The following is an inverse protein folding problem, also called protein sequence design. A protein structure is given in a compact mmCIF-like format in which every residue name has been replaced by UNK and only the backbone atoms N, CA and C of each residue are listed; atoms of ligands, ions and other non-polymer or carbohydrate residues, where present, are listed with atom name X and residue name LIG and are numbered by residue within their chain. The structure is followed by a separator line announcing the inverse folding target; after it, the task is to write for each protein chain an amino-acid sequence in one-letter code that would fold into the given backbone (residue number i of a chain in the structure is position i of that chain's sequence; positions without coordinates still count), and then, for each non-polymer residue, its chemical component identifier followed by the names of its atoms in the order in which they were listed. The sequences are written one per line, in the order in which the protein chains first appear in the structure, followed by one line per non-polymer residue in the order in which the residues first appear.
data_IF_006317994440
#
_entry.id   IF_006317994440
#
_cell.length_a   1.000
_cell.length_b   1.000
_cell.length_c   1.000
_cell.angle_alpha   90.00
_cell.angle_beta   90.00
_cell.angle_gamma   90.00
#
_symmetry.space_group_name_H-M   'P 1'
#
loop_
_entity.id
_entity.type
_entity.pdbx_description
1 polymer ?
#
# COMPACT_ATOMS: atom_id res chain seq x y z
N UNK A 1 -12.31 -5.34 -17.28
CA UNK A 1 -12.41 -3.95 -16.47
C UNK A 1 -12.46 -4.54 -14.92
N UNK A 2 -11.02 -4.67 -14.36
CA UNK A 2 -11.28 -5.40 -13.01
C UNK A 2 -11.28 -4.49 -11.77
N UNK A 3 -12.97 -5.00 -11.29
CA UNK A 3 -13.19 -4.06 -9.87
C UNK A 3 -12.30 -4.28 -8.77
N UNK A 4 -11.52 -3.67 -8.54
CA UNK A 4 -11.36 -3.30 -6.87
C UNK A 4 -12.05 -2.65 -6.33
N UNK A 5 -12.54 -3.08 -5.35
CA UNK A 5 -13.64 -2.35 -4.33
C UNK A 5 -13.06 -1.64 -3.34
N UNK A 6 -12.52 -0.87 -3.46
CA UNK A 6 -12.47 0.07 -2.31
C UNK A 6 -13.69 -0.13 -0.94
N UNK A 7 -12.94 -0.22 0.03
CA UNK A 7 -14.03 -0.22 1.08
C UNK A 7 -14.88 1.06 1.41
N UNK A 8 -14.45 2.15 0.89
CA UNK A 8 -14.78 3.40 0.83
C UNK A 8 -16.21 2.93 -0.14
N UNK A 9 -16.14 2.79 -1.57
CA UNK A 9 -17.47 2.55 -2.38
C UNK A 9 -18.37 1.83 -2.40
N UNK A 10 -18.71 0.69 -1.01
CA UNK A 10 -20.01 0.17 -0.63
C UNK A 10 -21.37 1.11 -0.83
N UNK A 11 -21.32 1.58 -1.88
CA UNK A 11 -23.02 1.54 -2.05
C UNK A 11 -23.75 0.71 -2.09
N UNK A 12 -25.03 1.08 -1.72
CA UNK A 12 -25.53 0.06 -0.93
C UNK A 12 -26.53 -1.43 -1.71
N UNK A 13 -26.76 -2.03 -2.65
CA UNK A 13 -27.50 -2.42 -3.44
C UNK A 13 -26.84 -3.94 -4.35
N UNK A 14 -25.39 -3.35 -4.86
CA UNK A 14 -25.05 -4.55 -5.56
C UNK A 14 -23.55 -4.97 -4.97
N UNK A 15 -23.15 -4.55 -4.54
CA UNK A 15 -21.93 -4.63 -3.69
C UNK A 15 -21.98 -5.53 -2.50
N UNK A 16 -23.48 -5.03 -1.68
CA UNK A 16 -23.51 -5.64 -0.46
C UNK A 16 -23.59 -6.79 -0.07
N UNK A 17 -23.84 -8.34 -1.34
CA UNK A 17 -23.94 -9.47 -1.18
C UNK A 17 -22.14 -10.07 -1.55
N UNK A 18 -21.88 -9.81 -2.37
CA UNK A 18 -20.17 -9.92 -2.58
C UNK A 18 -19.51 -9.62 -1.04
N UNK A 19 -19.34 -8.38 -0.61
CA UNK A 19 -18.70 -7.86 0.73
C UNK A 19 -19.48 -8.47 1.83
N UNK A 20 -20.98 -8.63 2.15
CA UNK A 20 -21.24 -9.75 3.15
C UNK A 20 -20.69 -10.75 3.43
N UNK A 21 -20.66 -11.84 2.33
CA UNK A 21 -19.94 -12.89 1.88
C UNK A 21 -18.39 -12.81 2.43
N UNK A 22 -17.62 -12.27 1.59
CA UNK A 22 -16.15 -12.39 2.07
C UNK A 22 -15.92 -11.76 3.33
N UNK A 23 -16.78 -10.92 4.14
CA UNK A 23 -16.82 -10.05 5.10
C UNK A 23 -17.51 -11.47 6.20
N UNK A 24 -18.29 -12.26 6.00
CA UNK A 24 -18.52 -13.54 7.01
C UNK A 24 -17.69 -15.01 6.34
N UNK A 25 -16.90 -14.82 5.56
CA UNK A 25 -15.72 -15.72 5.70
C UNK A 25 -14.72 -15.61 6.51
N UNK A 26 -14.31 -13.94 6.58
CA UNK A 26 -13.26 -13.61 7.27
C UNK A 26 -13.49 -13.32 8.21
N UNK A 27 -14.89 -12.86 8.95
CA UNK A 27 -14.88 -12.92 10.15
C UNK A 27 -15.11 -14.48 11.36
N UNK A 28 -14.37 -15.61 10.50
CA UNK A 28 -14.28 -16.52 11.31
C UNK A 28 -13.84 -16.47 12.78
N UNK A 29 -13.79 -17.48 13.33
CA UNK A 29 -12.88 -17.22 15.04
C UNK A 29 -11.64 -17.61 14.54
N UNK A 30 -10.92 -17.71 13.43
CA UNK A 30 -9.75 -18.12 13.41
C UNK A 30 -8.59 -16.66 13.32
N UNK A 31 -9.12 -15.26 12.56
CA UNK A 31 -8.64 -14.07 12.83
C UNK A 31 -7.59 -14.16 14.32
N UNK A 32 -8.15 -14.18 15.22
CA UNK A 32 -7.63 -14.28 16.29
C UNK A 32 -6.97 -15.31 17.15
N UNK A 33 -6.46 -16.30 16.45
CA UNK A 33 -5.61 -17.23 16.78
C UNK A 33 -3.82 -17.24 16.63
N UNK A 34 -3.69 -16.89 17.98
CA UNK A 34 -2.09 -17.27 18.04
C UNK A 34 -1.60 -18.79 17.69
N UNK A 35 -0.52 -18.46 17.28
CA UNK A 35 0.16 -19.59 16.75
C UNK A 35 1.15 -19.80 17.51
N UNK A 36 1.46 -21.06 18.64
CA UNK A 36 2.36 -21.05 19.34
C UNK A 36 3.16 -22.42 18.32
N UNK A 37 4.32 -22.70 17.43
CA UNK A 37 4.27 -23.91 16.86
C UNK A 37 5.92 -23.85 17.37
N UNK A 38 6.08 -25.18 17.56
CA UNK A 38 7.50 -25.64 17.67
C UNK A 38 7.97 -25.75 16.37
N UNK A 39 9.42 -25.67 15.90
CA UNK A 39 9.89 -25.72 14.71
C UNK A 39 9.33 -26.92 13.78
N UNK A 40 9.28 -28.32 14.43
CA UNK A 40 8.59 -29.60 13.80
C UNK A 40 7.27 -29.05 13.17
N UNK A 41 5.95 -28.69 14.02
CA UNK A 41 5.15 -28.27 13.25
C UNK A 41 5.11 -27.24 12.49
N UNK A 42 6.20 -26.21 12.39
CA UNK A 42 6.05 -25.29 11.20
C UNK A 42 6.62 -26.12 9.82
N UNK A 43 7.25 -26.93 10.04
CA UNK A 43 7.52 -28.05 8.86
C UNK A 43 6.51 -28.22 8.05
N UNK A 44 5.55 -28.92 8.78
CA UNK A 44 4.52 -29.45 8.16
C UNK A 44 3.59 -28.23 7.98
N UNK A 45 3.36 -27.19 7.83
CA UNK A 45 2.25 -25.88 7.28
C UNK A 45 3.21 -25.26 6.29
N UNK A 46 4.67 -25.27 6.27
CA UNK A 46 5.38 -25.14 5.10
C UNK A 46 4.85 -25.76 3.91
N UNK A 47 5.19 -27.24 4.42
CA UNK A 47 4.79 -28.59 3.63
C UNK A 47 3.46 -28.29 2.40
N UNK A 48 2.28 -27.66 3.60
CA UNK A 48 0.92 -27.48 2.85
C UNK A 48 1.11 -26.26 2.26
N UNK A 49 1.92 -25.11 2.54
CA UNK A 49 1.91 -23.78 2.12
C UNK A 49 2.60 -24.41 0.59
N UNK A 50 3.07 -25.01 0.20
CA UNK A 50 4.36 -25.23 -0.90
C UNK A 50 3.35 -25.99 -1.73
N UNK A 51 2.36 -27.22 -1.32
CA UNK A 51 1.84 -27.43 -2.28
C UNK A 51 0.69 -26.74 -3.16
N UNK A 52 0.17 -25.55 -2.58
CA UNK A 52 -0.01 -25.06 -3.07
C UNK A 52 0.34 -22.84 -3.57
N UNK A 53 1.77 -23.43 -3.28
CA UNK A 53 2.18 -22.46 -3.91
C UNK A 53 2.52 -21.68 -5.88
N UNK A 54 2.60 -21.06 -5.98
CA UNK A 54 2.21 -20.42 -7.14
C UNK A 54 3.49 -20.67 -7.91
N UNK A 55 4.47 -20.19 -7.33
CA UNK A 55 6.18 -20.50 -7.96
C UNK A 55 6.47 -21.74 -7.72
N UNK A 56 6.16 -22.75 -6.82
CA UNK A 56 6.51 -24.79 -6.99
C UNK A 56 5.35 -25.19 -7.74
N UNK A 57 4.44 -24.49 -8.40
CA UNK A 57 3.39 -25.33 -9.01
C UNK A 57 3.53 -25.39 -10.37
N UNK A 58 4.22 -26.54 -10.80
CA UNK A 58 4.21 -27.16 -12.24
C UNK A 58 3.47 -27.47 -12.84
N UNK A 59 1.90 -27.30 -12.54
CA UNK A 59 0.69 -27.38 -13.90
C UNK A 59 0.97 -26.78 -15.05
N UNK A 60 1.27 -27.29 -15.82
CA UNK A 60 0.91 -26.52 -17.41
C UNK A 60 -0.30 -25.90 -17.20
N UNK A 61 -1.37 -26.18 -17.11
CA UNK A 61 -2.77 -25.99 -17.40
C UNK A 61 -2.85 -24.93 -15.52
N UNK A 62 -4.03 -23.96 -16.16
CA UNK A 62 -4.88 -23.68 -14.99
C UNK A 62 -5.58 -24.50 -14.16
N UNK A 63 -5.71 -24.80 -13.25
CA UNK A 63 -6.42 -25.55 -12.37
C UNK A 63 -8.04 -24.69 -11.72
N UNK A 64 -8.60 -24.76 -12.76
CA UNK A 64 -10.30 -24.10 -12.30
C UNK A 64 -11.03 -23.98 -11.33
N UNK A 65 -10.56 -25.14 -10.37
CA UNK A 65 -11.21 -24.87 -9.31
C UNK A 65 -10.30 -25.22 -8.11
N UNK A 66 -9.55 -24.57 -8.17
CA UNK A 66 -8.24 -24.21 -6.83
C UNK A 66 -7.70 -22.93 -6.91
N UNK A 67 -7.63 -22.49 -5.69
CA UNK A 67 -6.53 -21.35 -5.50
C UNK A 67 -5.38 -21.76 -5.14
N UNK A 68 -4.63 -20.59 -4.79
CA UNK A 68 -2.94 -21.19 -4.96
C UNK A 68 -2.69 -19.47 -4.02
N UNK A 69 -1.14 -19.78 -3.51
CA UNK A 69 -0.93 -19.03 -2.73
C UNK A 69 0.52 -18.18 -3.28
N UNK A 70 0.86 -17.07 -3.05
CA UNK A 70 2.18 -16.37 -3.52
C UNK A 70 2.48 -15.87 -2.03
N UNK A 71 3.09 -16.05 -1.29
CA UNK A 71 4.47 -15.12 -0.33
C UNK A 71 5.59 -14.56 -0.76
N UNK A 72 5.29 -13.48 -0.21
CA UNK A 72 6.42 -12.38 -0.71
C UNK A 72 7.87 -12.46 0.20
N UNK A 73 8.94 -12.17 -0.84
CA UNK A 73 9.98 -12.82 0.07
C UNK A 73 10.70 -12.11 0.79
N UNK A 74 10.10 -11.05 1.43
CA UNK A 74 10.33 -10.52 2.60
C UNK A 74 9.34 -11.00 3.74
N UNK A 75 8.55 -11.97 3.88
CA UNK A 75 7.56 -12.37 4.29
C UNK A 75 8.17 -13.97 4.81
N UNK A 76 7.99 -14.45 6.33
CA UNK A 76 8.29 -15.70 7.05
C UNK A 76 7.45 -16.64 7.25
N UNK A 77 7.64 -17.17 6.36
CA UNK A 77 5.96 -18.64 6.02
C UNK A 77 5.64 -19.22 7.27
N UNK A 78 6.71 -18.93 9.00
CA UNK A 78 6.19 -19.69 9.94
C UNK A 78 6.24 -18.35 10.64
N UNK A 79 5.72 -17.11 10.45
CA UNK A 79 5.07 -15.92 11.06
C UNK A 79 3.95 -16.37 11.48
N UNK A 80 3.70 -15.60 12.89
CA UNK A 80 1.46 -16.05 13.28
C UNK A 80 1.18 -15.22 12.15
N UNK A 81 1.46 -14.34 11.78
CA UNK A 81 0.41 -13.03 11.01
C UNK A 81 0.31 -14.30 9.70
N UNK A 82 1.29 -14.29 8.93
CA UNK A 82 1.49 -15.67 7.95
C UNK A 82 0.74 -16.78 8.01
N UNK A 83 0.77 -17.58 8.67
CA UNK A 83 -0.01 -18.70 9.22
C UNK A 83 -1.46 -18.43 9.26
N UNK A 84 -1.55 -17.45 10.17
CA UNK A 84 -3.05 -17.35 10.26
C UNK A 84 -3.58 -16.81 8.82
N UNK A 85 -2.75 -16.26 8.00
CA UNK A 85 -3.46 -14.98 6.76
C UNK A 85 -3.65 -16.60 5.87
N UNK A 86 -2.70 -17.63 5.96
CA UNK A 86 -3.05 -18.76 5.24
C UNK A 86 -4.06 -19.68 5.23
N UNK A 87 -4.30 -19.61 6.47
CA UNK A 87 -5.31 -20.44 7.42
C UNK A 87 -6.87 -20.03 7.39
N UNK A 88 -6.67 -18.52 7.45
CA UNK A 88 -8.76 -18.60 6.65
C UNK A 88 -8.83 -17.94 5.38
N UNK A 89 -7.53 -17.84 4.88
CA UNK A 89 -7.64 -17.52 3.52
C UNK A 89 -7.83 -19.04 2.75
N UNK A 90 -7.56 -19.88 3.12
CA UNK A 90 -7.86 -21.42 2.86
C UNK A 90 -9.06 -21.58 3.33
N UNK A 91 -9.68 -21.16 4.07
CA UNK A 91 -11.56 -21.95 4.47
C UNK A 91 -12.14 -21.97 3.01
N UNK A 92 -12.74 -23.34 2.94
CA UNK A 92 -13.82 -23.38 2.27
C UNK A 92 -15.21 -22.41 1.61
N UNK A 93 -15.53 -21.30 2.59
CA UNK A 93 -16.45 -19.97 2.10
C UNK A 93 -16.07 -19.20 0.91
N UNK A 94 -14.32 -19.14 1.13
CA UNK A 94 -14.04 -18.23 0.09
C UNK A 94 -13.79 -18.82 -1.00
N UNK A 95 -13.06 -20.44 -0.89
CA UNK A 95 -13.32 -21.27 -2.36
C UNK A 95 -14.59 -21.31 -3.31
N UNK A 96 -15.52 -21.53 -2.20
CA UNK A 96 -16.87 -21.15 -2.82
C UNK A 96 -17.36 -20.06 -3.22
N UNK A 97 -17.30 -18.68 -2.59
CA UNK A 97 -17.30 -17.29 -3.15
C UNK A 97 -16.46 -17.45 -4.76
N UNK A 98 -15.25 -17.63 -4.31
CA UNK A 98 -14.58 -17.81 -5.62
C UNK A 98 -15.16 -18.92 -7.12
N UNK A 99 -16.28 -19.63 -7.06
CA UNK A 99 -16.60 -20.46 -7.71
C UNK A 99 -17.52 -19.62 -8.56
N UNK A 100 -19.12 -19.21 -7.47
CA UNK A 100 -19.68 -18.34 -7.26
C UNK A 100 -19.12 -17.37 -8.21
N UNK A 101 -18.70 -16.39 -8.10
CA UNK A 101 -18.30 -15.44 -8.68
C UNK A 101 -18.00 -15.39 -10.34
N UNK A 102 -17.35 -16.70 -10.75
CA UNK A 102 -17.16 -16.92 -11.89
C UNK A 102 -18.30 -17.37 -12.33
N UNK A 103 -19.26 -17.92 -11.59
CA UNK A 103 -20.23 -18.83 -12.11
C UNK A 103 -21.40 -17.70 -12.79
N UNK A 104 -20.85 -17.29 -11.87
CA UNK A 104 -22.06 -15.24 -12.08
C UNK A 104 -21.71 -14.42 -12.77
N UNK A 105 -20.65 -14.42 -13.10
CA UNK A 105 -19.61 -13.80 -14.41
C UNK A 105 -18.78 -14.04 -15.16
N UNK A 106 -18.88 -14.87 -16.05
CA UNK A 106 -17.98 -15.45 -16.78
C UNK A 106 -16.51 -14.61 -17.42
N UNK A 107 -16.74 -12.72 -17.14
CA UNK A 107 -15.65 -11.54 -17.64
C UNK A 107 -14.64 -12.29 -16.43
N UNK A 108 -14.73 -12.93 -15.56
CA UNK A 108 -13.78 -12.58 -14.57
C UNK A 108 -12.51 -13.42 -14.82
N UNK A 109 -11.22 -12.92 -14.83
CA UNK A 109 -10.27 -13.60 -15.35
C UNK A 109 -9.12 -13.79 -13.97
N UNK A 110 -9.43 -13.28 -12.92
CA UNK A 110 -8.86 -13.71 -11.46
C UNK A 110 -9.49 -13.08 -10.51
N UNK A 111 -9.46 -13.80 -9.33
CA UNK A 111 -9.58 -13.18 -8.16
C UNK A 111 -8.98 -13.06 -7.13
N UNK A 112 -8.31 -12.74 -6.32
CA UNK A 112 -7.20 -12.38 -5.28
C UNK A 112 -7.70 -11.50 -4.14
N UNK A 113 -6.64 -12.30 -2.70
CA UNK A 113 -6.64 -11.90 -1.45
C UNK A 113 -5.47 -11.55 -0.95
N UNK A 114 -5.31 -10.46 -1.46
CA UNK A 114 -3.84 -9.64 -0.37
C UNK A 114 -4.05 -9.42 1.26
N UNK A 115 -2.97 -9.53 1.91
CA UNK A 115 -3.18 -9.87 3.19
C UNK A 115 -2.12 -8.86 3.79
N UNK A 116 -1.88 -8.24 4.82
CA UNK A 116 -0.98 -7.30 5.21
C UNK A 116 0.57 -8.30 5.48
N UNK A 117 0.23 -9.23 5.80
CA UNK A 117 1.09 -10.06 6.55
C UNK A 117 2.34 -10.45 4.79
N UNK A 118 1.74 -10.09 3.96
CA UNK A 118 2.36 -10.34 2.32
C UNK A 118 2.05 -11.31 1.34
N UNK A 119 0.85 -12.60 2.54
CA UNK A 119 0.56 -13.54 1.90
C UNK A 119 -0.58 -13.22 0.43
N UNK A 120 -0.31 -13.72 -1.00
CA UNK A 120 -1.48 -13.49 -1.95
C UNK A 120 -2.00 -14.44 -2.33
N UNK A 121 -3.30 -14.85 -2.36
CA UNK A 121 -3.91 -15.99 -2.85
C UNK A 121 -4.54 -15.81 -3.90
N UNK A 122 -4.39 -16.55 -4.45
CA UNK A 122 -4.99 -16.06 -6.02
C UNK A 122 -5.72 -17.48 -6.97
N UNK A 123 -7.04 -17.07 -7.20
CA UNK A 123 -8.16 -17.98 -8.13
C UNK A 123 -8.33 -17.64 -9.57
N UNK A 124 -8.42 -18.29 -10.77
CA UNK A 124 -7.91 -19.51 -10.38
C UNK A 124 -6.39 -20.12 -9.94
N UNK A 125 -6.05 -21.09 -9.72
CA UNK A 125 -4.28 -21.08 -9.41
C UNK A 125 -3.85 -21.59 -10.54
N UNK A 126 -2.43 -20.86 -10.83
CA UNK A 126 -2.04 -20.41 -12.08
C UNK A 126 -0.62 -20.52 -11.52
N UNK A 127 0.51 -20.73 -12.47
CA UNK A 127 1.59 -20.84 -12.58
C UNK A 127 2.46 -19.75 -12.00
N UNK A 128 2.93 -19.11 -11.04
CA UNK A 128 3.81 -17.76 -11.01
C UNK A 128 4.90 -17.66 -11.92
N UNK A 129 4.75 -16.69 -13.22
CA UNK A 129 5.76 -16.74 -14.41
C UNK A 129 6.93 -15.28 -13.99
N UNK A 130 8.11 -15.30 -14.12
CA UNK A 130 8.71 -13.83 -13.25
C UNK A 130 9.61 -14.08 -14.70
N UNK A 131 10.01 -13.27 -15.63
CA UNK A 131 10.17 -13.13 -17.00
C UNK A 131 11.55 -12.10 -16.90
N UNK A 132 13.12 -12.76 -16.78
CA UNK A 132 13.48 -13.65 -17.35
C UNK A 132 13.72 -14.74 -15.47
N UNK A 133 12.88 -15.98 -15.71
CA UNK A 133 12.80 -17.15 -14.38
C UNK A 133 14.65 -17.06 -13.97
N UNK A 134 15.28 -16.74 -14.64
CA UNK A 134 16.69 -17.36 -14.02
C UNK A 134 17.48 -16.17 -13.36
N UNK A 135 17.36 -14.76 -13.58
CA UNK A 135 17.87 -13.88 -13.39
C UNK A 135 17.19 -12.98 -12.42
N UNK A 136 15.92 -12.90 -12.49
CA UNK A 136 15.21 -12.05 -11.89
C UNK A 136 14.47 -12.32 -10.07
N UNK A 137 14.97 -11.83 -9.08
CA UNK A 137 14.04 -12.17 -8.05
C UNK A 137 13.00 -11.33 -8.02
N UNK A 138 11.98 -12.03 -7.34
CA UNK A 138 10.68 -11.97 -6.97
C UNK A 138 9.81 -10.72 -6.35
N UNK A 139 10.41 -9.60 -6.67
CA UNK A 139 9.94 -8.59 -5.73
C UNK A 139 8.64 -8.10 -5.95
N UNK A 140 7.86 -9.22 -6.16
CA UNK A 140 5.78 -8.87 -5.44
C UNK A 140 5.68 -9.19 -4.75
N UNK A 141 4.98 -7.86 -3.96
CA UNK A 141 4.22 -7.69 -2.66
C UNK A 141 3.08 -7.30 -2.74
N UNK A 142 1.56 -7.10 -2.19
CA UNK A 142 0.78 -6.95 -2.09
C UNK A 142 0.71 -5.36 -1.35
N UNK A 143 1.04 -5.64 -0.88
CA UNK A 143 1.22 -4.35 -0.11
C UNK A 143 1.62 -2.70 -0.93
N UNK A 144 2.58 -2.88 -1.36
CA UNK A 144 3.36 -2.08 -2.77
C UNK A 144 2.09 -2.03 -3.62
N UNK A 145 1.40 -3.02 -3.86
CA UNK A 145 -0.05 -2.78 -4.67
C UNK A 145 -0.99 -1.54 -4.79
N UNK A 146 -1.03 -0.87 -6.24
CA UNK A 146 -2.41 0.55 -6.24
C UNK A 146 -3.58 0.08 -5.67
N UNK A 147 -4.24 -1.52 -6.06
CA UNK A 147 -5.02 -1.80 -5.54
C UNK A 147 -5.36 -2.04 -4.16
N UNK A 148 -4.68 -2.65 -3.31
CA UNK A 148 -4.09 -2.62 -2.01
C UNK A 148 -4.51 -1.67 -1.21
N UNK A 149 -2.95 -0.19 -1.54
CA UNK A 149 -3.04 1.12 -1.24
C UNK A 149 -4.29 1.46 -1.25
N UNK A 150 -5.06 1.94 -2.12
CA UNK A 150 -6.65 2.49 -2.57
C UNK A 150 -7.44 1.88 -1.80
N UNK A 151 -7.62 0.41 -1.37
CA UNK A 151 -8.44 -0.53 -0.65
C UNK A 151 -8.03 0.10 0.77
N UNK A 152 -7.08 0.16 1.39
CA UNK A 152 -6.76 0.39 2.95
C UNK A 152 -6.79 1.96 3.38
N UNK A 153 -6.58 2.61 2.16
CA UNK A 153 -5.94 4.36 2.93
C UNK A 153 -7.06 5.17 1.95
N UNK A 154 -8.04 6.42 2.73
CA UNK A 154 -8.11 7.07 1.91
C UNK A 154 -7.24 7.47 0.93
N UNK A 155 -7.19 8.84 0.73
CA UNK A 155 -6.90 9.53 -0.92
C UNK A 155 -5.92 10.22 0.45
N UNK A 156 -4.95 11.15 0.04
CA UNK A 156 -4.05 11.93 0.77
C UNK A 156 -3.32 12.91 0.62
N UNK A 157 -3.62 13.89 1.27
CA UNK A 157 -2.53 15.43 0.51
C UNK A 157 -1.52 15.52 1.16
N UNK A 158 -0.12 14.94 1.01
CA UNK A 158 1.41 14.90 1.90
C UNK A 158 2.03 16.27 1.47
N UNK A 159 2.54 17.07 2.70
CA UNK A 159 3.75 18.01 1.92
C UNK A 159 4.81 17.65 2.65
N UNK A 160 6.05 17.19 1.81
CA UNK A 160 7.34 17.37 2.41
C UNK A 160 7.78 18.61 2.56
N UNK A 161 8.59 18.41 3.75
CA UNK A 161 9.50 19.90 4.34
C UNK A 161 10.88 18.83 4.30
N UNK A 162 11.84 19.65 3.39
CA UNK A 162 13.05 18.77 2.94
C UNK A 162 14.32 19.80 3.91
N UNK A 163 14.82 19.18 4.92
CA UNK A 163 16.24 20.28 5.18
C UNK A 163 17.24 19.92 4.37
N UNK A 164 17.12 20.90 3.37
CA UNK A 164 18.78 21.20 2.83
C UNK A 164 19.93 22.29 3.18
N UNK A 165 20.02 22.44 4.92
CA UNK A 165 20.86 22.99 5.78
C UNK A 165 22.37 22.20 5.21
N UNK A 166 23.19 23.11 5.53
CA UNK A 166 24.63 22.42 5.91
C UNK A 166 24.74 20.94 6.03
N UNK A 167 24.27 20.66 7.21
CA UNK A 167 24.47 19.43 7.99
C UNK A 167 24.16 18.08 7.41
N UNK A 168 22.73 18.56 6.67
CA UNK A 168 22.54 17.09 5.95
C UNK A 168 23.65 17.15 4.30
N UNK A 169 24.31 17.80 4.26
CA UNK A 169 24.97 17.33 2.96
C UNK A 169 25.95 15.91 2.73
N UNK A 170 26.07 15.35 1.55
CA UNK A 170 26.69 14.35 1.44
C UNK A 170 25.63 12.94 1.31
N UNK A 171 26.23 12.13 2.19
CA UNK A 171 25.14 10.94 2.39
C UNK A 171 24.12 11.18 2.94
N UNK A 172 23.34 11.78 4.22
CA UNK A 172 22.61 12.31 4.67
C UNK A 172 21.24 12.76 3.37
N UNK A 173 21.65 13.93 2.63
CA UNK A 173 20.71 14.42 1.34
C UNK A 173 20.37 13.36 0.18
N UNK A 174 21.44 11.98 0.11
CA UNK A 174 20.88 11.41 -0.52
C UNK A 174 20.10 10.46 0.06
N UNK A 175 19.94 9.79 0.80
CA UNK A 175 19.02 9.02 1.93
C UNK A 175 18.26 9.68 1.97
N UNK A 176 18.06 10.59 2.15
CA UNK A 176 16.50 11.91 2.02
C UNK A 176 16.15 11.74 0.61
N UNK A 177 16.76 12.02 -0.58
CA UNK A 177 16.19 11.91 -1.90
C UNK A 177 15.76 10.59 -1.74
N UNK A 178 16.48 9.06 -1.45
CA UNK A 178 16.05 8.32 -1.65
C UNK A 178 14.42 7.75 -1.03
N UNK A 179 14.11 7.73 0.34
CA UNK A 179 13.65 7.81 0.87
C UNK A 179 12.24 9.20 0.20
N UNK A 180 12.02 9.71 0.04
CA UNK A 180 11.26 10.40 -0.82
C UNK A 180 10.68 9.92 -2.24
N UNK A 181 11.86 9.57 -3.07
CA UNK A 181 11.25 9.12 -4.22
C UNK A 181 10.22 7.94 -3.74
N UNK A 182 11.10 6.95 -2.81
CA UNK A 182 10.25 5.66 -2.50
C UNK A 182 9.33 6.11 -2.11
N UNK A 183 8.47 7.00 -1.55
CA UNK A 183 7.22 7.39 -0.74
C UNK A 183 6.45 7.93 -1.50
N UNK A 184 6.73 8.58 -2.33
CA UNK A 184 5.98 9.08 -3.93
C UNK A 184 5.82 7.80 -5.00
N UNK A 185 6.48 6.64 -4.63
CA UNK A 185 6.34 5.86 -5.22
C UNK A 185 5.11 5.05 -5.04
N UNK A 186 4.92 5.12 -3.65
CA UNK A 186 3.64 4.39 -2.90
C UNK A 186 2.35 5.10 -3.28
N UNK A 187 2.39 6.48 -3.36
CA UNK A 187 1.17 7.20 -3.85
C UNK A 187 0.32 7.24 -4.98
N UNK A 188 -0.93 6.97 -5.02
CA UNK A 188 -1.87 6.97 -5.51
C UNK A 188 -2.36 8.33 -6.89
N UNK A 189 -2.57 8.42 -7.65
CA UNK A 189 -3.08 8.99 -8.49
C UNK A 189 -4.42 10.01 -8.18
N UNK A 190 -4.79 9.56 -7.15
CA UNK A 190 -5.77 10.43 -6.16
C UNK A 190 -5.16 11.06 -5.50
N UNK A 191 -3.84 10.96 -4.80
CA UNK A 191 -2.86 11.38 -3.61
C UNK A 191 -2.42 13.07 -3.75
N UNK A 192 -2.62 14.08 -3.54
CA UNK A 192 -2.13 15.42 -3.52
C UNK A 192 -0.41 15.61 -2.85
N UNK A 193 0.14 15.80 -3.54
CA UNK A 193 1.59 15.86 -3.30
C UNK A 193 1.90 17.80 -2.97
N UNK A 194 2.41 18.32 -2.09
CA UNK A 194 3.44 19.13 -2.23
C UNK A 194 4.98 19.05 -1.62
N UNK A 195 6.07 19.82 -1.86
CA UNK A 195 7.19 19.84 -1.22
C UNK A 195 8.16 21.23 -0.97
N UNK A 196 8.85 21.24 -0.09
CA UNK A 196 8.86 22.65 0.60
C UNK A 196 10.44 22.13 1.14
N UNK A 197 11.65 22.70 -0.06
CA UNK A 197 12.48 22.14 1.30
C UNK A 197 13.52 23.73 1.62
N UNK A 198 14.07 23.31 2.85
CA UNK A 198 14.40 24.40 4.25
C UNK A 198 15.92 24.52 4.44
N UNK A 199 16.23 25.71 4.38
CA UNK A 199 17.51 26.04 5.42
C UNK A 199 17.20 27.36 6.03
N UNK A 200 18.69 28.57 5.66
CA UNK A 200 18.30 29.84 6.52
C UNK A 200 16.79 30.47 5.33
N UNK A 201 16.45 29.69 4.73
CA UNK A 201 14.98 30.37 3.51
C UNK A 201 14.13 29.11 3.07
N UNK A 202 12.94 29.38 3.11
CA UNK A 202 12.26 28.07 2.87
C UNK A 202 11.67 28.37 1.22
N UNK A 203 11.66 27.39 0.66
CA UNK A 203 11.18 27.43 -1.25
C UNK A 203 11.23 26.03 -1.38
N UNK A 204 9.93 26.23 -2.34
CA UNK A 204 9.12 24.75 -2.89
C UNK A 204 9.92 24.19 -3.99
N UNK A 205 9.78 23.16 -4.11
CA UNK A 205 10.52 21.88 -4.81
C UNK A 205 9.52 22.09 -6.00
N UNK A 206 7.85 22.20 -6.14
CA UNK A 206 7.45 22.02 -7.22
C UNK A 206 7.24 23.41 -8.12
N UNK A 207 7.89 23.24 -9.40
CA UNK A 207 7.81 24.63 -9.95
C UNK A 207 7.24 23.93 -11.17
N UNK A 208 5.92 24.89 -11.65
CA UNK A 208 5.22 25.05 -12.53
C UNK A 208 4.05 25.69 -13.10
N UNK A 209 2.56 25.55 -13.87
CA UNK A 209 2.03 26.32 -13.55
C UNK A 209 0.83 26.47 -12.76
N UNK A 210 1.34 25.70 -11.35
CA UNK A 210 0.38 25.42 -10.56
C UNK A 210 0.96 25.87 -9.23
N UNK A 211 0.25 26.82 -8.08
CA UNK A 211 1.06 27.16 -7.20
C UNK A 211 0.00 26.08 -6.34
N UNK A 212 0.83 25.31 -5.13
CA UNK A 212 0.33 24.37 -4.04
C UNK A 212 0.05 22.97 -4.38
N UNK A 213 -0.73 22.14 -3.92
CA UNK A 213 -0.87 20.56 -4.35
C UNK A 213 -1.43 20.38 -5.75
N UNK A 214 -0.40 19.29 -5.95
CA UNK A 214 -0.53 18.97 -7.57
C UNK A 214 -1.34 17.12 -7.40
N UNK A 215 -2.11 16.77 -8.14
CA UNK A 215 -2.11 15.11 -8.05
C UNK A 215 -0.85 14.65 -8.30
N UNK A 216 -0.19 13.40 -7.64
CA UNK A 216 0.41 11.99 -7.97
C UNK A 216 0.56 11.64 -8.53
N UNK A 217 0.10 12.43 -10.02
CA UNK A 217 -0.07 11.25 -11.41
C UNK A 217 1.52 11.13 -11.88
N UNK A 218 1.42 9.76 -12.33
CA UNK A 218 2.88 9.17 -12.96
C UNK A 218 3.85 10.55 -14.07
N UNK A 219 3.46 10.87 -14.24
CA UNK A 219 3.46 12.54 -15.27
C UNK A 219 4.18 13.44 -14.19
N UNK A 220 3.57 13.92 -13.09
CA UNK A 220 3.86 14.87 -12.06
C UNK A 220 4.66 14.00 -11.15
N UNK A 221 4.87 13.08 -10.64
CA UNK A 221 6.05 12.02 -10.26
C UNK A 221 7.48 12.43 -10.49
N UNK A 222 7.42 11.91 -11.97
CA UNK A 222 8.39 11.73 -12.96
C UNK A 222 9.36 13.08 -13.18
N UNK A 223 8.57 14.03 -13.25
CA UNK A 223 8.76 15.40 -14.29
C UNK A 223 9.14 16.62 -13.20
N UNK A 224 8.58 16.72 -12.17
CA UNK A 224 8.25 17.97 -11.05
C UNK A 224 9.55 17.85 -9.95
N UNK A 225 10.31 16.70 -9.54
CA UNK A 225 11.23 17.31 -8.42
C UNK A 225 12.51 17.93 -8.96
N UNK A 226 12.36 19.12 -9.32
CA UNK A 226 13.55 20.23 -9.83
C UNK A 226 13.36 21.19 -9.02
N UNK A 227 14.32 21.03 -7.85
CA UNK A 227 14.41 21.99 -6.57
C UNK A 227 14.60 23.40 -6.89
N UNK A 228 13.80 24.27 -7.10
CA UNK A 228 13.95 25.89 -6.82
C UNK A 228 12.80 26.48 -6.62
N UNK A 229 12.74 27.97 -6.25
CA UNK A 229 11.48 28.50 -5.34
C UNK A 229 10.45 28.72 -6.40
N UNK A 230 9.38 29.34 -5.67
CA UNK A 230 7.87 30.29 -5.91
C UNK A 230 6.99 29.97 -4.60
N UNK A 231 6.46 31.15 -3.60
CA UNK A 231 5.65 31.27 -2.63
C UNK A 231 4.90 32.09 -3.83
N UNK A 232 3.79 31.68 -3.70
CA UNK A 232 2.56 32.53 -3.61
C UNK A 232 1.28 31.22 -3.59
N UNK A 233 0.33 31.50 -2.65
CA UNK A 233 -1.12 31.38 -3.13
C UNK A 233 -1.31 29.63 -2.44
N UNK A 234 -2.68 29.87 -2.33
CA UNK A 234 -3.80 29.52 -1.26
C UNK A 234 -3.78 27.64 -2.06
N UNK A 235 -4.55 27.10 -0.60
CA UNK A 235 -5.26 25.64 -0.38
C UNK A 235 -5.92 25.43 -1.28
N UNK A 236 -5.85 25.65 -2.97
CA UNK A 236 -6.84 25.44 -4.27
C UNK A 236 -7.15 24.17 -4.38
N UNK A 237 -6.59 23.00 -4.12
CA UNK A 237 -7.27 21.66 -4.49
C UNK A 237 -6.31 20.91 -3.40
N UNK A 238 -7.75 20.23 -2.67
CA UNK A 238 -7.29 18.93 -1.26
C UNK A 238 -7.86 17.58 -1.95
N UNK A 239 -7.65 16.19 -2.05
CA UNK A 239 -8.15 15.29 -2.04
C UNK A 239 -9.46 15.40 -1.45
N UNK A 240 -9.53 16.05 -0.18
CA UNK A 240 -10.29 15.69 0.88
C UNK A 240 -10.64 14.90 2.28
N UNK A 241 -9.23 14.44 1.45
CA UNK A 241 -8.96 12.98 2.60
C UNK A 241 -7.87 13.42 3.81
N UNK A 242 -6.92 12.46 3.65
CA UNK A 242 -6.13 12.66 5.25
C UNK A 242 -5.02 14.04 4.54
N UNK A 243 -4.63 14.83 5.82
CA UNK A 243 -3.59 15.87 5.55
C UNK A 243 -2.57 15.12 6.43
N UNK A 244 -1.72 15.43 5.42
CA UNK A 244 0.09 15.07 6.72
C UNK A 244 0.65 15.89 5.99
N UNK A 245 1.79 16.01 7.03
CA UNK A 245 3.18 17.04 7.09
C UNK A 245 4.34 15.84 7.35
N UNK A 246 5.12 15.51 6.27
CA UNK A 246 6.78 15.12 6.59
C UNK A 246 7.73 15.99 6.45
N UNK A 247 8.03 15.72 7.84
CA UNK A 247 9.52 16.43 8.15
C UNK A 247 10.96 15.37 7.47
N UNK A 248 11.59 16.00 6.73
CA UNK A 248 13.26 15.04 6.47
C UNK A 248 14.20 15.52 7.12
N UNK A 249 15.14 15.27 8.07
CA UNK A 249 16.49 15.95 8.60
C UNK A 249 16.88 15.66 9.38
N UNK A 250 18.68 15.61 9.38
CA UNK A 250 19.09 15.00 10.28
C UNK A 250 19.21 15.22 11.72
N UNK A 251 18.19 15.98 12.23
CA UNK A 251 18.13 16.49 13.72
C UNK A 251 18.03 17.62 14.18
N UNK A 252 17.71 18.55 15.15
CA UNK A 252 17.63 19.95 15.84
C UNK A 252 18.19 20.07 16.88
N UNK A 253 19.15 20.86 17.25
CA UNK A 253 19.30 21.11 18.40
C UNK A 253 18.00 21.98 18.77
N UNK A 254 17.36 22.67 18.35
CA UNK A 254 15.93 23.61 19.09
C UNK A 254 15.01 22.75 18.29
N UNK A 255 14.03 22.24 19.68
CA UNK A 255 12.85 21.17 19.44
C UNK A 255 11.98 22.76 19.10
N UNK A 256 11.03 22.65 17.90
CA UNK A 256 10.41 23.32 17.66
C UNK A 256 9.11 23.49 17.75
N UNK A 257 8.12 23.43 19.69
CA UNK A 257 7.14 23.13 19.57
C UNK A 257 6.26 25.02 19.94
N UNK A 258 7.23 26.01 19.33
CA UNK A 258 6.43 27.43 19.07
C UNK A 258 5.82 27.53 18.40
N UNK A 259 5.91 26.86 16.94
CA UNK A 259 5.37 27.17 15.26
C UNK A 259 3.83 26.28 15.52
N UNK A 260 4.52 24.92 16.20
CA UNK A 260 2.73 23.82 16.02
C UNK A 260 1.90 24.35 17.31
N UNK A 261 1.95 25.25 18.31
CA UNK A 261 1.39 24.99 19.41
C UNK A 261 0.52 26.76 19.23
N UNK A 262 1.44 27.75 18.21
CA UNK A 262 0.69 29.08 18.29
C UNK A 262 -0.07 28.68 16.57
N UNK A 263 -0.13 27.68 15.85
CA UNK A 263 -1.22 27.43 14.82
C UNK A 263 -2.21 27.31 15.28
N UNK A 264 -2.02 25.94 16.08
CA UNK A 264 -3.56 25.43 17.40
C UNK A 264 -4.12 26.73 17.65
N UNK A 265 -3.39 27.37 18.63
CA UNK A 265 -4.22 28.46 19.38
C UNK A 265 -4.91 29.58 18.74
N UNK A 266 -4.73 29.39 17.22
CA UNK A 266 -5.10 30.27 16.35
C UNK A 266 -6.84 29.19 15.62
N UNK A 267 -6.47 28.14 15.03
CA UNK A 267 -7.40 27.23 14.82
C UNK A 267 -8.27 27.17 16.19
N UNK A 268 -8.35 27.43 17.54
CA UNK A 268 -9.51 27.51 18.35
C UNK A 268 -9.90 28.45 18.23
N UNK A 269 -9.43 30.09 17.98
CA UNK A 269 -9.87 31.15 17.96
C UNK A 269 -10.79 31.03 16.73
N UNK A 270 -10.82 30.90 16.05
CA UNK A 270 -11.98 30.58 14.77
C UNK A 270 -12.57 29.75 15.04
N UNK A 271 -12.94 29.57 15.97
CA UNK A 271 -14.50 27.92 15.98
C UNK A 271 -15.31 28.46 17.20
N UNK A 272 -15.33 30.00 17.68
CA UNK A 272 -16.41 30.35 18.67
C UNK A 272 -17.10 31.82 17.91
#
# INVERSE_FOLDING_TARGET
MCKSIPISLLTSDMSSSCSKNAERAARSQLYSREYNLDDASCSEVIDRMNEVDLKMYSGAQTTQNRSGIHVTVEAYRCENSVLRDFEWTSSPLIEQVFLENIKNDATVAAQYIGTTSGLTRLFPMKKWIIDPEPITIDLFDPRFRPWFVNAQSAPKDVLFLIDMSGSVKGQTVHLIRMTVLHILATLSPNDYINAIWFNSRQVPVLRGCFDGFIPAMTRNKRNEVNFTDAWNETWVASSGGHKLIMLFTDGSENRGPSAVESRRNELDKDTV
#
